data_IF_857041605206
#
_entry.id   IF_857041605206
#
_cell.length_a   1.000
_cell.length_b   1.000
_cell.length_c   1.000
_cell.angle_alpha   90.00
_cell.angle_beta   90.00
_cell.angle_gamma   90.00
#
_symmetry.space_group_name_H-M   'P 1'
#
loop_
_entity.id
_entity.type
_entity.pdbx_description
1 polymer ?
#
# COMPACT_ATOMS: atom_id res chain seq x y z
N UNK A 1 3.43 -11.34 4.85
CA UNK A 1 2.21 -10.79 3.94
C UNK A 1 1.40 -10.91 4.68
N UNK A 2 0.80 -11.23 6.23
CA UNK A 2 0.22 -11.65 7.38
C UNK A 2 -0.04 -10.72 8.17
N UNK A 3 1.16 -9.73 8.43
CA UNK A 3 1.48 -8.64 8.76
C UNK A 3 0.72 -7.19 7.97
N UNK A 4 0.83 -7.57 6.89
CA UNK A 4 -0.08 -6.37 5.61
C UNK A 4 -1.18 -6.51 5.80
N UNK A 5 -1.46 -7.66 5.54
CA UNK A 5 -3.33 -7.89 5.73
C UNK A 5 -3.51 -7.79 6.98
N UNK A 6 -3.00 -7.74 8.12
CA UNK A 6 -3.70 -7.56 9.95
C UNK A 6 -3.23 -5.96 9.94
N UNK A 7 -2.64 -5.42 9.18
CA UNK A 7 -2.37 -3.64 9.44
C UNK A 7 -3.19 -3.07 8.07
N UNK A 8 -3.81 -3.39 7.18
CA UNK A 8 -4.98 -2.76 6.15
C UNK A 8 -6.00 -2.52 6.85
N UNK A 9 -6.30 -0.90 6.61
CA UNK A 9 -7.87 -0.37 6.59
C UNK A 9 -8.58 -1.08 6.31
N UNK A 10 -9.77 -1.17 6.64
CA UNK A 10 -11.09 -1.92 6.04
C UNK A 10 -11.59 -0.85 5.23
N UNK A 11 -10.94 0.31 4.64
CA UNK A 11 -11.48 1.20 3.77
C UNK A 11 -10.25 1.29 2.45
N UNK A 12 -9.18 0.44 2.59
CA UNK A 12 -8.71 -0.35 1.78
C UNK A 12 -8.66 -1.34 1.06
N UNK A 13 -8.14 -1.48 -0.26
CA UNK A 13 -8.17 -3.08 -0.95
C UNK A 13 -7.04 -3.02 -1.92
N UNK A 14 -6.37 -4.22 -2.11
CA UNK A 14 -5.61 -4.54 -3.15
C UNK A 14 -5.84 -4.66 -4.69
N UNK A 15 -5.84 -4.41 -5.43
CA UNK A 15 -5.89 -4.74 -6.87
C UNK A 15 -4.75 -5.58 -7.92
N UNK A 16 -3.98 -5.18 -7.06
CA UNK A 16 -2.15 -5.89 -7.57
C UNK A 16 -1.41 -6.17 -6.78
N UNK A 17 -0.80 -7.18 -6.99
CA UNK A 17 0.52 -7.47 -5.95
C UNK A 17 0.90 -7.92 -6.30
N UNK A 18 2.85 -7.36 -7.08
CA UNK A 18 3.36 -8.07 -7.97
C UNK A 18 4.79 -8.29 -7.34
N UNK A 19 5.50 -9.20 -6.92
CA UNK A 19 7.30 -9.41 -6.03
C UNK A 19 7.82 -9.39 -7.60
N UNK A 20 9.23 -8.54 -7.12
CA UNK A 20 10.33 -8.79 -8.05
C UNK A 20 11.45 -8.16 -7.16
N UNK A 21 12.02 -9.75 -6.60
CA UNK A 21 13.39 -9.44 -6.07
C UNK A 21 13.91 -8.27 -6.41
N UNK A 22 14.91 -7.53 -5.37
CA UNK A 22 14.22 -7.42 -4.11
C UNK A 22 12.95 -6.72 -3.76
N UNK A 23 11.99 -6.37 -4.79
CA UNK A 23 10.97 -5.42 -4.17
C UNK A 23 9.55 -6.03 -4.39
N UNK A 24 8.53 -5.36 -3.96
CA UNK A 24 7.28 -6.09 -3.84
C UNK A 24 6.14 -4.30 -4.18
N UNK A 25 6.03 -4.46 -5.14
CA UNK A 25 4.62 -3.32 -5.58
C UNK A 25 3.44 -3.70 -4.88
N UNK A 26 2.94 -2.95 -4.30
CA UNK A 26 1.60 -2.81 -3.98
C UNK A 26 0.31 -2.02 -5.03
N UNK A 27 -0.89 -2.24 -5.78
CA UNK A 27 -0.97 -1.20 -6.01
C UNK A 27 -3.02 -1.85 -5.52
N UNK A 28 -3.49 -0.74 -5.29
CA UNK A 28 -5.29 -0.19 -4.80
C UNK A 28 -5.85 0.21 -4.56
N UNK A 29 -7.04 0.65 -4.15
CA UNK A 29 -7.56 2.22 -3.42
C UNK A 29 -8.02 1.99 -2.19
N UNK A 30 -8.45 3.25 -1.84
CA UNK A 30 -8.73 3.34 -0.55
C UNK A 30 -9.88 4.72 -1.31
N UNK A 31 -10.84 4.55 0.11
CA UNK A 31 -12.60 5.16 -0.32
C UNK A 31 -12.12 6.86 0.18
N UNK A 32 -11.08 6.95 0.74
CA UNK A 32 -10.74 8.32 1.10
C UNK A 32 -9.30 8.45 1.41
N UNK A 33 -9.14 9.86 1.53
CA UNK A 33 -7.68 10.33 1.84
C UNK A 33 -7.16 9.95 3.13
N UNK A 34 -7.97 10.25 4.47
CA UNK A 34 -7.88 9.21 5.74
C UNK A 34 -7.11 7.99 5.45
N UNK A 35 -7.93 7.27 5.02
CA UNK A 35 -7.50 5.57 4.63
C UNK A 35 -5.89 5.46 3.99
N UNK A 36 -6.02 6.54 2.68
CA UNK A 36 -4.71 6.47 2.07
C UNK A 36 -3.72 6.49 3.36
N UNK A 37 -3.66 7.63 4.22
CA UNK A 37 -2.91 8.14 5.16
C UNK A 37 -2.63 6.79 5.74
N UNK A 38 -3.64 6.32 6.54
CA UNK A 38 -3.64 5.41 7.12
C UNK A 38 -3.12 4.15 6.91
N UNK A 39 -3.00 3.55 5.27
CA UNK A 39 -2.41 2.81 4.19
C UNK A 39 -1.02 2.84 4.55
N UNK A 40 -0.56 4.55 4.25
CA UNK A 40 1.28 4.19 4.30
C UNK A 40 1.77 4.23 5.80
N UNK A 41 0.96 4.83 6.74
CA UNK A 41 1.31 4.13 8.33
C UNK A 41 1.41 3.07 8.36
N UNK A 42 0.26 2.13 7.64
CA UNK A 42 0.44 0.91 7.80
C UNK A 42 1.33 -0.07 6.99
N UNK A 43 2.23 0.46 6.39
CA UNK A 43 3.35 0.04 5.05
C UNK A 43 4.71 0.02 5.77
N UNK A 44 4.93 1.16 7.34
CA UNK A 44 5.46 1.24 7.95
C UNK A 44 6.20 0.51 9.14
N UNK A 45 4.61 -0.79 9.66
CA UNK A 45 4.80 -1.61 10.41
C UNK A 45 4.96 -2.93 9.92
N UNK A 46 4.66 -2.76 8.71
CA UNK A 46 4.78 -4.44 8.14
C UNK A 46 6.45 -4.95 7.98
N UNK A 47 6.48 -5.94 9.02
CA UNK A 47 7.20 -6.66 9.24
C UNK A 47 8.37 -7.48 8.05
N UNK A 48 9.83 -7.66 7.73
CA UNK A 48 10.29 -8.07 6.55
C UNK A 48 10.59 -6.91 5.67
N UNK A 49 9.55 -6.05 5.50
CA UNK A 49 9.96 -4.72 4.50
C UNK A 49 9.83 -3.53 5.09
N UNK A 50 10.66 -2.37 4.00
CA UNK A 50 10.79 -1.22 4.41
C UNK A 50 10.05 -0.21 3.39
N UNK A 51 9.22 0.68 3.90
CA UNK A 51 8.36 1.38 2.45
C UNK A 51 9.51 1.91 1.63
N UNK A 52 9.07 1.68 0.52
CA UNK A 52 10.13 2.98 -0.58
C UNK A 52 9.31 3.72 -0.89
N UNK A 53 9.55 4.60 -1.64
CA UNK A 53 8.87 6.22 -2.05
C UNK A 53 7.46 5.83 -2.88
N UNK A 54 6.42 6.61 -1.93
CA UNK A 54 5.31 6.18 -2.61
C UNK A 54 5.17 6.54 -4.09
N UNK A 55 4.50 6.13 -4.76
CA UNK A 55 4.44 5.55 -6.68
C UNK A 55 2.81 6.51 -6.77
N UNK A 56 2.28 6.56 -7.78
CA UNK A 56 0.99 7.31 -8.15
C UNK A 56 0.46 6.91 -7.41
N UNK A 57 -0.10 8.21 -6.85
CA UNK A 57 -1.08 9.08 -5.44
C UNK A 57 -2.51 9.53 -6.80
N UNK A 58 -3.76 9.00 -7.12
CA UNK A 58 -4.64 10.12 -7.71
C UNK A 58 -5.63 9.49 -7.27
N UNK A 59 -6.93 10.60 -6.86
CA UNK A 59 -8.18 10.30 -7.16
C UNK A 59 -9.14 10.25 -8.60
N UNK A 60 -9.49 9.30 -8.31
CA UNK A 60 -10.40 8.54 -9.49
C UNK A 60 -11.60 9.53 -9.78
N UNK A 61 -12.61 9.39 -10.51
CA UNK A 61 -13.79 9.61 -11.05
C UNK A 61 -15.04 10.12 -9.87
N UNK A 62 -14.84 8.55 -8.97
CA UNK A 62 -15.72 8.23 -7.87
C UNK A 62 -15.06 8.65 -6.63
N UNK A 63 -14.13 9.60 -6.23
CA UNK A 63 -13.91 10.16 -5.46
C UNK A 63 -12.77 8.79 -4.72
N UNK A 64 -12.45 8.14 -5.06
CA UNK A 64 -11.62 6.61 -4.51
C UNK A 64 -10.34 7.35 -5.11
N UNK A 65 -9.41 7.04 -3.85
CA UNK A 65 -7.73 6.96 -4.17
C UNK A 65 -6.88 6.11 -4.49
N UNK A 66 -6.65 5.86 -5.54
CA UNK A 66 -5.72 4.83 -6.53
C UNK A 66 -4.44 4.84 -5.55
N UNK A 67 -3.82 3.98 -5.19
CA UNK A 67 -2.25 3.60 -5.05
C UNK A 67 -1.44 3.06 -5.18
N UNK A 68 -0.17 3.63 -5.36
CA UNK A 68 0.82 2.39 -6.05
C UNK A 68 2.11 2.14 -5.04
N UNK A 69 2.24 1.29 -4.09
CA UNK A 69 3.34 1.48 -3.32
C UNK A 69 4.53 0.47 -3.74
N UNK A 70 5.91 0.99 -3.54
CA UNK A 70 6.90 0.02 -3.72
C UNK A 70 7.51 -0.43 -2.27
N UNK A 71 7.56 -1.69 -2.14
CA UNK A 71 8.53 -1.78 -0.65
C UNK A 71 9.20 -2.78 -0.87
N UNK A 72 10.32 -2.48 -0.02
CA UNK A 72 11.87 -3.36 -0.23
C UNK A 72 11.91 -4.44 0.98
N UNK A 73 12.50 -5.41 0.49
CA UNK A 73 12.89 -7.14 1.48
C UNK A 73 14.06 -6.08 2.44
N UNK A 74 13.72 -6.07 3.69
CA UNK A 74 14.71 -5.75 4.68
C UNK A 74 15.58 -7.17 4.95
N UNK A 75 16.88 -6.83 4.72
CA UNK A 75 17.94 -7.92 5.04
C UNK A 75 17.72 -7.92 6.19
#
# INVERSE_FOLDING_TARGET
LESLASAMPRQAWLTALRYQPPSLTLTGYTTSLPALSAMTDALKRVTGFNPGPAGEMQQDSQGRWMFSFQLHSRR
#
